data_IF_992987811417
#
_entry.id   IF_992987811417
#
_cell.length_a   1.000
_cell.length_b   1.000
_cell.length_c   1.000
_cell.angle_alpha   90.00
_cell.angle_beta   90.00
_cell.angle_gamma   90.00
#
_symmetry.space_group_name_H-M   'P 1'
#
loop_
_entity.id
_entity.type
_entity.pdbx_description
1 polymer ?
#
# COMPACT_ATOMS: atom_id res chain seq x y z
N UNK A 1 20.54 25.21 -10.01
CA UNK A 1 20.98 23.77 -10.28
C UNK A 1 19.03 23.44 -10.61
N UNK A 2 19.39 22.54 -12.14
CA UNK A 2 18.00 22.49 -12.83
C UNK A 2 17.08 20.95 -12.29
N UNK A 3 16.08 21.48 -11.84
CA UNK A 3 15.26 20.10 -11.59
C UNK A 3 15.04 18.90 -12.99
N UNK A 4 15.49 18.15 -13.18
CA UNK A 4 14.42 17.42 -14.37
C UNK A 4 13.31 16.31 -13.53
N UNK A 5 12.88 15.92 -14.20
CA UNK A 5 11.06 15.18 -14.20
C UNK A 5 10.01 15.58 -13.74
N UNK A 6 9.30 17.20 -14.58
CA UNK A 6 8.50 17.10 -15.17
C UNK A 6 8.32 16.09 -16.38
N UNK A 7 7.44 15.35 -16.76
CA UNK A 7 7.12 15.37 -18.10
C UNK A 7 6.07 16.83 -18.26
N UNK A 8 6.94 17.70 -19.27
CA UNK A 8 5.87 18.59 -19.44
C UNK A 8 4.40 18.68 -19.89
N UNK A 9 4.19 17.29 -20.06
CA UNK A 9 2.11 16.99 -20.04
C UNK A 9 1.77 16.96 -18.95
N UNK A 10 1.07 17.91 -18.44
CA UNK A 10 0.13 17.75 -16.98
C UNK A 10 -0.56 16.18 -17.04
N UNK A 11 -0.53 16.00 -15.93
CA UNK A 11 -0.86 14.30 -15.75
C UNK A 11 -2.05 14.34 -16.34
N UNK A 12 -3.40 15.15 -15.88
CA UNK A 12 -4.40 14.80 -17.06
C UNK A 12 -4.21 14.87 -18.08
N UNK A 13 -3.56 14.65 -19.01
CA UNK A 13 -3.20 14.73 -20.57
C UNK A 13 -2.03 13.26 -20.62
N UNK A 14 -1.45 12.99 -19.41
CA UNK A 14 -0.47 11.78 -20.05
C UNK A 14 -1.11 10.30 -19.92
N UNK A 15 -0.83 10.14 -21.56
CA UNK A 15 -1.34 8.73 -22.03
C UNK A 15 -1.26 7.62 -21.25
N UNK A 16 -0.06 7.64 -20.49
CA UNK A 16 0.25 6.28 -18.90
C UNK A 16 -0.75 6.29 -17.90
N UNK A 17 -1.02 7.31 -17.75
CA UNK A 17 -1.84 7.99 -16.44
C UNK A 17 -3.13 7.74 -16.84
N UNK A 18 -3.82 8.48 -18.39
CA UNK A 18 -5.11 8.23 -18.75
C UNK A 18 -5.04 6.55 -18.95
N UNK A 19 -4.24 5.43 -19.35
CA UNK A 19 -4.43 4.15 -18.95
C UNK A 19 -4.79 4.00 -17.85
N UNK A 20 -3.76 4.25 -17.00
CA UNK A 20 -3.87 3.59 -15.76
C UNK A 20 -4.86 3.72 -14.49
N UNK A 21 -4.99 5.57 -14.45
CA UNK A 21 -6.37 5.78 -14.40
C UNK A 21 -7.97 5.39 -14.73
N UNK A 22 -7.76 4.32 -15.41
CA UNK A 22 -8.94 3.76 -16.16
C UNK A 22 -8.62 2.06 -15.78
N UNK A 23 -7.90 1.66 -15.60
CA UNK A 23 -7.47 0.59 -15.39
C UNK A 23 -8.24 0.03 -14.55
N UNK A 24 -8.62 -1.50 -14.62
CA UNK A 24 -9.34 -2.30 -13.88
C UNK A 24 -8.56 -3.66 -13.68
N UNK A 25 -8.47 -4.20 -12.60
CA UNK A 25 -7.83 -5.89 -12.35
C UNK A 25 -8.97 -6.79 -12.39
N UNK A 26 -8.47 -7.69 -13.54
CA UNK A 26 -9.40 -8.89 -13.91
C UNK A 26 -10.78 -8.76 -14.62
N UNK A 27 -11.46 -9.65 -14.91
CA UNK A 27 -12.78 -9.30 -15.83
C UNK A 27 -13.54 -8.51 -14.65
N UNK A 28 -14.51 -7.89 -15.76
CA UNK A 28 -15.25 -6.87 -15.18
C UNK A 28 -16.89 -7.76 -14.29
N UNK A 29 -17.29 -8.62 -14.61
CA UNK A 29 -18.09 -9.38 -14.50
C UNK A 29 -17.85 -10.19 -13.02
N UNK A 30 -16.79 -10.28 -12.75
CA UNK A 30 -16.37 -11.27 -11.57
C UNK A 30 -17.24 -10.49 -10.01
N UNK A 31 -17.84 -12.27 -10.00
CA UNK A 31 -18.56 -11.90 -8.68
C UNK A 31 -18.02 -11.44 -7.20
N UNK A 32 -16.77 -11.34 -7.40
CA UNK A 32 -15.52 -11.05 -6.35
C UNK A 32 -14.49 -9.80 -7.06
N UNK A 33 -14.85 -9.08 -7.12
CA UNK A 33 -13.86 -7.77 -7.78
C UNK A 33 -12.75 -7.74 -7.18
N UNK A 34 -11.41 -7.21 -7.82
CA UNK A 34 -10.12 -7.13 -7.00
C UNK A 34 -10.15 -6.58 -5.84
N UNK A 35 -10.89 -5.08 -5.80
CA UNK A 35 -11.07 -4.10 -4.72
C UNK A 35 -11.85 -5.03 -3.25
N UNK A 36 -12.84 -5.87 -3.63
CA UNK A 36 -13.39 -6.58 -2.56
C UNK A 36 -12.35 -7.65 -2.04
N UNK A 37 -11.79 -8.68 -3.33
CA UNK A 37 -10.72 -9.42 -2.50
C UNK A 37 -9.71 -8.90 -1.83
N UNK A 38 -8.86 -7.69 -2.04
CA UNK A 38 -8.06 -6.77 -1.64
C UNK A 38 -8.67 -6.42 0.26
N UNK A 39 -9.82 -5.83 0.07
CA UNK A 39 -10.38 -5.57 1.37
C UNK A 39 -10.65 -6.96 2.29
N UNK A 40 -11.35 -8.06 1.27
CA UNK A 40 -11.49 -9.03 2.27
C UNK A 40 -9.98 -9.46 2.95
N UNK A 41 -9.06 -10.08 1.76
CA UNK A 41 -7.82 -10.34 2.72
C UNK A 41 -6.89 -9.32 3.39
N UNK A 42 -7.26 -8.12 3.61
CA UNK A 42 -6.17 -7.07 4.82
C UNK A 42 -6.68 -6.72 5.27
N UNK A 43 -8.57 -7.48 5.43
CA UNK A 43 -9.15 -6.84 7.20
C UNK A 43 -9.71 -5.19 7.06
N UNK A 44 -9.74 -4.90 5.54
CA UNK A 44 -10.08 -3.24 5.23
C UNK A 44 -11.70 -3.15 4.62
N UNK A 45 -12.25 -2.04 5.12
CA UNK A 45 -13.34 -1.44 4.47
C UNK A 45 -12.61 -1.14 3.20
N UNK A 46 -14.30 -1.34 2.66
CA UNK A 46 -14.78 -1.06 0.69
C UNK A 46 -13.95 0.39 0.31
N UNK A 47 -14.10 1.07 1.25
CA UNK A 47 -13.69 2.54 0.89
C UNK A 47 -12.29 2.61 1.16
N UNK A 48 -11.49 1.93 2.09
CA UNK A 48 -9.94 1.58 2.48
C UNK A 48 -9.45 1.36 1.05
N UNK A 49 -9.57 0.10 0.67
CA UNK A 49 -9.41 -0.65 -0.27
C UNK A 49 -9.56 0.19 -1.60
N UNK A 50 -10.64 0.70 -2.10
CA UNK A 50 -10.55 1.25 -2.94
C UNK A 50 -9.85 2.40 -3.35
N UNK A 51 -9.34 3.19 -2.09
CA UNK A 51 -8.36 4.31 -2.05
C UNK A 51 -7.03 3.66 -2.44
N UNK A 52 -6.93 2.49 -1.62
CA UNK A 52 -5.46 2.07 -1.64
C UNK A 52 -5.28 1.63 -3.52
N UNK A 53 -6.31 1.31 -3.74
CA UNK A 53 -6.82 0.63 -5.00
C UNK A 53 -5.91 1.51 -6.46
N UNK A 54 -6.39 2.92 -5.85
CA UNK A 54 -5.93 4.44 -6.75
C UNK A 54 -4.24 4.34 -5.90
N UNK A 55 -4.38 4.76 -4.84
CA UNK A 55 -2.67 4.66 -4.73
C UNK A 55 -1.50 4.04 -5.44
N UNK A 56 -2.14 2.27 -5.58
CA UNK A 56 -1.44 1.29 -6.60
C UNK A 56 -1.64 1.91 -8.02
N UNK A 57 -2.33 2.25 -8.39
CA UNK A 57 -2.21 2.99 -10.31
C UNK A 57 -1.31 4.27 -9.80
N UNK A 58 -1.21 5.07 -8.62
CA UNK A 58 -0.08 5.94 -9.06
C UNK A 58 1.17 5.68 -8.39
N UNK A 59 1.79 4.46 -7.87
CA UNK A 59 2.64 3.96 -7.66
C UNK A 59 3.42 3.06 -9.28
N UNK A 60 2.52 2.69 -9.51
CA UNK A 60 2.56 2.19 -10.94
C UNK A 60 2.87 3.15 -12.12
N UNK A 61 2.08 4.28 -11.65
CA UNK A 61 2.96 5.29 -13.06
C UNK A 61 4.25 5.61 -12.25
N UNK A 62 4.73 5.84 -10.61
CA UNK A 62 5.94 6.34 -10.37
C UNK A 62 6.78 4.98 -10.70
N UNK A 63 6.22 3.94 -10.44
CA UNK A 63 7.37 2.91 -10.99
C UNK A 63 7.94 2.97 -12.81
N UNK A 64 7.30 3.48 -13.60
CA UNK A 64 7.49 3.51 -15.15
C UNK A 64 8.16 4.62 -14.85
N UNK A 65 7.38 6.36 -14.55
CA UNK A 65 8.52 7.29 -14.59
C UNK A 65 9.14 7.68 -13.97
N UNK A 66 9.79 7.56 -12.73
CA UNK A 66 10.65 7.86 -12.10
C UNK A 66 12.22 7.28 -12.80
N UNK A 67 13.05 8.03 -12.93
CA UNK A 67 14.53 7.79 -13.11
C UNK A 67 15.67 6.49 -12.00
N UNK A 68 14.58 6.59 -10.82
CA UNK A 68 14.90 5.81 -9.88
C UNK A 68 14.06 4.63 -9.35
N UNK A 69 14.66 3.14 -8.84
CA UNK A 69 13.79 2.49 -7.96
C UNK A 69 12.81 2.70 -7.28
N UNK A 70 11.75 2.75 -7.13
CA UNK A 70 10.74 3.03 -6.13
C UNK A 70 9.84 2.21 -5.22
N UNK A 71 9.74 2.74 -4.06
CA UNK A 71 9.00 1.41 -3.07
C UNK A 71 8.05 1.97 -2.22
N UNK A 72 7.27 0.93 -2.53
CA UNK A 72 5.92 1.19 -1.97
C UNK A 72 5.82 0.89 -0.66
N UNK A 73 4.23 1.89 -0.41
CA UNK A 73 3.80 1.70 1.31
C UNK A 73 3.79 0.74 1.48
N UNK A 74 3.08 -0.28 2.53
CA UNK A 74 2.72 -1.44 2.68
C UNK A 74 1.12 -1.52 2.12
N UNK A 75 0.61 -0.85 2.46
CA UNK A 75 -0.72 -0.99 1.52
C UNK A 75 -0.94 -1.33 0.08
N UNK A 76 -0.04 -0.15 0.25
CA UNK A 76 0.16 -0.13 -2.26
C UNK A 76 1.24 -1.55 -2.58
N UNK A 77 1.85 -2.02 -1.63
CA UNK A 77 2.71 -3.52 -1.52
C UNK A 77 1.58 -4.25 -1.31
N UNK A 78 0.43 -4.40 -0.53
CA UNK A 78 -0.45 -5.59 -0.60
C UNK A 78 -1.55 -5.35 -1.57
N UNK A 79 -1.55 -4.44 -2.90
CA UNK A 79 -2.72 -4.47 -3.91
C UNK A 79 -1.91 -4.81 -4.87
N UNK A 80 -0.20 -4.82 -4.94
CA UNK A 80 0.72 -4.89 -5.91
C UNK A 80 0.75 -6.43 -6.00
N UNK A 81 1.02 -7.04 -4.29
CA UNK A 81 0.83 -8.47 -4.25
C UNK A 81 -0.10 -9.32 -4.80
N UNK A 82 -1.94 -9.15 -4.63
CA UNK A 82 -2.49 -9.04 -4.96
C UNK A 82 -2.55 -9.38 -6.50
N UNK A 83 -2.48 -8.41 -7.24
CA UNK A 83 -2.32 -7.80 -8.38
C UNK A 83 -1.59 -9.11 -9.27
N UNK A 84 -0.08 -9.05 -8.55
CA UNK A 84 0.63 -10.50 -9.12
C UNK A 84 -0.12 -12.48 -9.23
N UNK A 85 -0.88 -12.23 -8.64
CA UNK A 85 -1.80 -13.36 -8.19
C UNK A 85 -2.81 -13.24 -9.24
N UNK A 86 -3.24 -12.50 -10.27
CA UNK A 86 -3.72 -12.33 -11.05
C UNK A 86 -2.69 -12.31 -12.49
N UNK A 87 -2.26 -14.03 -12.59
CA UNK A 87 -0.87 -13.66 -13.64
C UNK A 87 -1.10 -13.18 -15.11
N UNK A 88 -2.35 -13.53 -15.57
CA UNK A 88 -2.80 -13.47 -16.83
C UNK A 88 -3.04 -12.08 -16.97
N UNK A 89 -4.01 -11.46 -16.04
CA UNK A 89 -4.26 -9.90 -16.47
C UNK A 89 -2.38 -9.41 -16.54
N UNK A 90 -2.01 -9.39 -15.18
CA UNK A 90 -0.58 -8.87 -14.92
C UNK A 90 0.35 -8.19 -15.73
N UNK A 91 0.33 -9.89 -16.54
CA UNK A 91 1.45 -10.37 -17.84
C UNK A 91 0.91 -10.18 -19.07
N UNK A 92 -0.45 -10.31 -19.45
CA UNK A 92 -0.72 -10.03 -21.01
C UNK A 92 -1.20 -9.07 -21.07
N UNK A 93 -1.79 -8.32 -19.50
CA UNK A 93 -2.77 -7.06 -20.38
C UNK A 93 -2.02 -5.93 -19.22
N UNK A 94 -1.26 -5.49 -18.35
CA UNK A 94 -0.78 -4.87 -17.51
C UNK A 94 0.54 -4.35 -18.27
N UNK A 95 1.43 -5.00 -18.03
CA UNK A 95 3.07 -4.52 -18.30
C UNK A 95 2.76 -4.61 -20.40
N UNK A 96 2.15 -5.31 -21.17
CA UNK A 96 3.06 -4.91 -22.01
C UNK A 96 1.90 -3.79 -22.71
N UNK A 97 0.79 -4.17 -22.40
CA UNK A 97 -0.73 -2.90 -22.88
C UNK A 97 -0.57 -1.73 -22.53
N UNK A 98 -0.49 -1.43 -21.27
CA UNK A 98 -0.44 -0.24 -20.30
C UNK A 98 0.42 0.06 -19.82
N UNK A 99 1.77 -1.17 -19.36
CA UNK A 99 3.17 -0.13 -18.60
C UNK A 99 4.10 -0.27 -19.83
N UNK A 100 3.90 -0.67 -20.71
CA UNK A 100 4.68 -0.63 -22.26
C UNK A 100 6.03 -1.48 -22.04
N UNK A 101 6.16 -2.37 -20.37
CA UNK A 101 7.44 -2.75 -20.03
C UNK A 101 7.02 -3.52 -18.91
N UNK A 102 8.08 -4.95 -19.24
CA UNK A 102 8.12 -5.82 -17.30
C UNK A 102 8.25 -4.87 -15.97
N UNK A 103 7.37 -5.55 -15.36
CA UNK A 103 7.53 -4.61 -13.46
C UNK A 103 7.23 -5.71 -13.18
N UNK A 104 8.79 -6.12 -12.20
CA UNK A 104 8.74 -7.26 -11.55
C UNK A 104 8.97 -6.55 -10.41
N UNK A 105 8.13 -7.65 -9.06
CA UNK A 105 8.13 -7.86 -7.62
C UNK A 105 9.51 -8.62 -7.69
N UNK A 106 10.38 -8.19 -6.57
CA UNK A 106 11.66 -8.78 -5.78
C UNK A 106 11.46 -9.22 -4.57
N UNK A 107 12.40 -9.99 -4.32
CA UNK A 107 12.20 -10.04 -2.01
C UNK A 107 13.48 -9.08 -1.95
N UNK A 108 13.26 -8.73 -0.54
CA UNK A 108 14.31 -8.18 -0.33
C UNK A 108 15.89 -8.83 0.37
N UNK A 109 16.90 -8.52 0.04
CA UNK A 109 18.04 -9.66 0.47
C UNK A 109 18.12 -9.65 1.94
N UNK A 110 17.33 -9.17 2.55
CA UNK A 110 18.12 -8.36 4.10
C UNK A 110 19.06 -8.15 4.40
N UNK A 111 19.20 -7.51 5.67
CA UNK A 111 20.01 -6.96 6.28
C UNK A 111 20.15 -5.25 6.33
N UNK A 112 21.39 -4.85 7.14
CA UNK A 112 21.57 -3.47 7.62
C UNK A 112 21.30 -2.67 6.21
N UNK A 113 22.24 -3.05 5.37
CA UNK A 113 22.80 -1.96 4.59
C UNK A 113 21.69 -1.98 3.31
N UNK A 114 20.65 -3.15 2.95
CA UNK A 114 19.53 -3.11 2.34
C UNK A 114 18.17 -2.41 3.06
N UNK A 115 18.38 -2.47 4.22
CA UNK A 115 17.06 -1.44 5.39
C UNK A 115 17.96 -0.12 4.98
N UNK A 116 19.09 0.42 5.07
CA UNK A 116 19.28 1.84 5.08
C UNK A 116 19.29 2.03 3.39
N UNK A 117 19.24 1.05 2.35
CA UNK A 117 19.04 1.66 0.98
C UNK A 117 17.84 1.87 1.08
N UNK A 118 16.60 1.03 1.21
CA UNK A 118 14.77 1.05 1.38
C UNK A 118 14.45 2.04 2.10
N UNK A 119 15.32 2.58 2.88
CA UNK A 119 14.76 3.90 4.05
C UNK A 119 15.38 5.55 2.89
N UNK A 120 16.14 5.15 1.83
CA UNK A 120 16.60 6.31 1.37
C UNK A 120 15.89 6.33 0.21
N UNK A 121 15.38 5.10 -0.36
CA UNK A 121 14.70 4.90 -1.28
C UNK A 121 13.13 5.09 -1.67
N UNK A 122 12.57 4.48 -0.34
CA UNK A 122 11.03 5.10 0.16
C UNK A 122 11.00 6.77 0.41
N UNK A 123 11.69 7.32 0.77
CA UNK A 123 12.04 8.91 0.88
C UNK A 123 11.69 9.38 -0.55
N UNK A 124 12.44 8.65 -1.47
CA UNK A 124 12.99 9.55 -2.51
C UNK A 124 11.55 9.38 -3.60
N UNK A 125 10.71 7.73 -3.00
CA UNK A 125 9.60 7.77 -3.57
C UNK A 125 8.92 8.69 -3.40
N UNK A 126 8.19 9.05 -1.88
CA UNK A 126 7.46 9.92 -1.69
C UNK A 126 7.56 11.50 -2.19
N UNK A 127 9.26 11.92 -2.47
CA UNK A 127 9.28 12.89 -3.30
C UNK A 127 8.71 12.87 -4.15
N UNK A 128 8.99 11.90 -5.06
CA UNK A 128 8.71 11.71 -6.30
C UNK A 128 6.81 11.41 -6.53
N UNK A 129 6.16 10.95 -5.62
CA UNK A 129 5.02 10.84 -5.50
C UNK A 129 4.74 12.32 -5.43
N UNK A 130 4.76 13.29 -4.40
CA UNK A 130 4.36 14.11 -4.20
C UNK A 130 4.64 15.27 -5.25
N UNK A 131 5.61 15.44 -6.26
CA UNK A 131 5.73 16.19 -7.41
C UNK A 131 4.65 16.08 -8.39
N UNK A 132 4.23 14.61 -8.35
CA UNK A 132 3.29 14.03 -9.30
C UNK A 132 2.36 14.37 -8.75
N UNK A 133 1.36 13.98 -7.87
CA UNK A 133 0.34 14.01 -7.26
C UNK A 133 -0.11 15.00 -5.91
N UNK A 134 0.76 15.51 -5.75
CA UNK A 134 0.97 16.40 -4.43
C UNK A 134 0.67 15.30 -3.01
N UNK A 135 0.43 16.16 -1.73
CA UNK A 135 0.63 15.33 -0.35
C UNK A 135 -0.18 14.10 0.05
N UNK A 136 0.43 12.95 -0.39
CA UNK A 136 -0.04 11.74 0.19
C UNK A 136 -0.50 11.76 1.39
N UNK A 137 -1.61 10.74 1.73
CA UNK A 137 -2.57 10.89 3.20
C UNK A 137 -0.97 9.78 3.79
N UNK A 138 -1.34 10.37 5.10
CA UNK A 138 -0.36 9.43 5.75
C UNK A 138 -1.03 7.98 6.74
N UNK A 139 -2.15 7.57 6.26
CA UNK A 139 -2.69 6.26 6.45
C UNK A 139 -2.80 5.23 5.41
N UNK A 140 -1.98 6.25 4.18
CA UNK A 140 -1.70 4.79 3.14
C UNK A 140 -0.36 4.82 2.84
N UNK A 141 0.28 6.11 2.92
CA UNK A 141 1.33 6.41 2.48
C UNK A 141 2.13 7.48 4.04
N UNK A 142 2.10 6.43 5.02
CA UNK A 142 2.90 6.85 6.32
C UNK A 142 4.45 6.61 6.24
N UNK A 143 5.28 7.45 7.02
CA UNK A 143 6.62 7.79 7.05
C UNK A 143 7.41 6.40 7.30
N UNK A 144 8.41 6.76 6.57
CA UNK A 144 9.80 5.43 6.43
C UNK A 144 9.89 4.91 7.85
N UNK A 145 9.67 5.37 8.88
CA UNK A 145 10.05 4.46 10.08
C UNK A 145 8.55 3.34 9.95
N UNK A 146 7.35 3.67 10.01
CA UNK A 146 6.68 3.18 9.92
C UNK A 146 6.19 1.77 9.04
N UNK A 147 6.65 2.40 7.75
CA UNK A 147 6.75 1.57 6.59
C UNK A 147 7.97 0.51 6.75
N UNK A 148 8.78 1.06 7.26
CA UNK A 148 10.17 0.08 7.24
C UNK A 148 10.63 -1.24 8.59
N UNK A 149 9.60 -0.62 9.96
CA UNK A 149 9.96 -1.44 10.65
C UNK A 149 8.71 -1.44 11.83
N UNK A 150 7.72 -1.00 11.39
CA UNK A 150 6.25 -1.42 12.31
C UNK A 150 5.60 -2.54 11.05
N UNK A 151 5.19 -2.19 9.66
CA UNK A 151 4.40 -2.53 9.01
C UNK A 151 4.86 -4.11 9.29
N UNK A 152 6.06 -4.40 8.62
CA UNK A 152 6.66 -5.71 8.30
C UNK A 152 6.65 -6.82 9.56
N UNK A 153 6.36 -5.76 10.76
CA UNK A 153 5.82 -7.51 11.93
C UNK A 153 4.56 -7.80 11.58
N UNK A 154 3.67 -7.56 10.46
CA UNK A 154 2.23 -7.65 10.77
C UNK A 154 2.67 -9.00 10.31
N UNK A 155 1.37 -9.84 10.49
CA UNK A 155 1.10 -11.67 10.30
C UNK A 155 -0.04 -12.19 10.15
N UNK A 156 0.31 -13.10 9.20
CA UNK A 156 -1.61 -14.23 9.02
C UNK A 156 -1.04 -14.55 10.46
N UNK A 157 -2.36 -14.19 10.54
CA UNK A 157 -3.31 -15.51 12.35
C UNK A 157 -4.64 -15.93 11.89
N UNK A 158 -4.77 -16.50 12.50
CA UNK A 158 -6.12 -17.63 12.03
C UNK A 158 -7.12 -17.05 13.24
N UNK A 159 -8.57 -16.41 12.66
CA UNK A 159 -8.91 -15.54 14.25
C UNK A 159 -9.82 -16.95 14.79
N UNK A 160 -9.63 -18.36 14.44
CA UNK A 160 -9.70 -19.29 15.53
C UNK A 160 -9.21 -19.82 16.45
N UNK A 161 -7.69 -19.37 16.26
CA UNK A 161 -6.94 -20.16 17.21
C UNK A 161 -6.26 -18.69 18.14
N UNK A 162 -6.89 -17.31 17.70
CA UNK A 162 -6.39 -16.04 18.36
C UNK A 162 -7.19 -15.07 18.48
N UNK A 163 -7.05 -14.07 19.43
CA UNK A 163 -8.18 -13.17 20.17
C UNK A 163 -7.53 -12.13 19.12
N UNK A 164 -7.64 -11.04 18.49
CA UNK A 164 -7.10 -9.75 18.27
C UNK A 164 -8.44 -8.64 18.67
N UNK A 165 -7.40 -8.30 19.85
CA UNK A 165 -8.15 -6.91 20.34
C UNK A 165 -7.37 -5.68 19.95
N UNK A 166 -7.97 -4.49 19.43
CA UNK A 166 -6.85 -3.03 19.19
C UNK A 166 -6.66 -2.92 21.05
N UNK A 167 -5.46 -2.20 21.13
CA UNK A 167 -4.78 -1.76 21.76
C UNK A 167 -5.53 -0.90 22.69
N UNK A 168 -5.93 -0.08 22.36
CA UNK A 168 -7.39 0.95 23.12
C UNK A 168 -8.37 0.67 24.17
N UNK A 169 -8.65 -0.88 23.39
CA UNK A 169 -9.74 -1.55 24.18
C UNK A 169 -9.16 -2.31 25.78
N UNK A 170 -7.66 -2.58 25.86
CA UNK A 170 -7.02 -2.83 27.01
C UNK A 170 -7.09 -2.34 27.86
N UNK A 171 -6.51 -0.45 27.49
CA UNK A 171 -5.84 0.39 28.30
C UNK A 171 -7.57 0.97 28.54
N UNK A 172 -8.69 0.66 28.14
CA UNK A 172 -10.51 1.46 28.88
C UNK A 172 -10.56 0.23 29.36
N UNK A 173 -10.46 -1.18 29.38
CA UNK A 173 -10.81 -2.51 30.00
C UNK A 173 -10.33 -2.65 30.85
N UNK A 174 -8.17 -2.24 30.99
CA UNK A 174 -8.01 -2.57 32.24
C UNK A 174 -8.23 -1.34 33.61
N UNK A 175 -8.08 -0.04 33.02
CA UNK A 175 -9.00 0.86 33.99
C UNK A 175 -10.51 0.69 34.69
N UNK A 176 -11.19 0.06 33.71
CA UNK A 176 -12.99 -0.26 34.07
C UNK A 176 -12.93 -1.60 35.57
N UNK A 177 -12.06 -2.70 35.04
CA UNK A 177 -11.47 -3.52 36.12
C UNK A 177 -10.82 -3.31 37.07
N UNK A 178 -9.96 -2.21 37.24
CA UNK A 178 -9.29 -1.62 38.24
C UNK A 178 -10.33 -0.95 39.23
N UNK A 179 -11.08 -0.18 38.58
CA UNK A 179 -12.47 0.69 39.31
C UNK A 179 -13.45 -0.38 39.93
N UNK A 180 -13.76 -1.57 38.97
CA UNK A 180 -14.48 -2.35 39.54
C UNK A 180 -13.94 -2.74 40.70
N UNK A 181 -12.56 -3.15 40.75
CA UNK A 181 -12.14 -4.09 41.45
C UNK A 181 -12.12 -3.39 43.06
N UNK A 182 -11.89 -1.61 42.99
CA UNK A 182 -11.61 -0.81 44.01
C UNK A 182 -13.32 -0.28 44.33
N UNK A 183 -14.27 -0.67 43.83
CA UNK A 183 -15.18 -0.41 44.17
C UNK A 183 -16.11 -1.38 45.72
N UNK A 184 -15.23 -3.25 44.63
CA UNK A 184 -15.69 -3.85 45.25
C UNK A 184 -15.21 -4.35 46.91
N UNK A 185 -13.73 -3.81 46.58
CA UNK A 185 -13.18 -4.16 47.96
C UNK A 185 -13.65 -2.97 49.28
N UNK A 186 -14.49 -2.12 48.60
CA UNK A 186 -14.40 -0.78 49.78
C UNK A 186 -16.23 -1.08 50.53
N UNK A 187 -16.72 -2.29 49.58
CA UNK A 187 -18.51 -2.86 50.46
C UNK A 187 -17.94 -3.97 51.02
#
# INVERSE_FOLDING_TARGET
>A
MNAPFASSVPLAADPLWLSLSTYEVGPADAELPFTRRLARENGWSAKHAARVFEEYRRFLYLAVTAEHPVTPSDAVDQAWHLHLTYTRDYWERLCPEVLRRPLHHGPTKGGQEEGARFHEQYAQTLRSYEAAFGPATADIWPDARRRLMIDPMARRVHPHEALILPYRWLLGGGLAALLAYALWSVL
#
